data_IF_996067021396
#
_entry.id   IF_996067021396
#
_cell.length_a   1.000
_cell.length_b   1.000
_cell.length_c   1.000
_cell.angle_alpha   90.00
_cell.angle_beta   90.00
_cell.angle_gamma   90.00
#
_symmetry.space_group_name_H-M   'P 1'
#
loop_
_entity.id
_entity.type
_entity.pdbx_description
1 polymer ?
#
# COMPACT_ATOMS: atom_id res chain seq x y z
N UNK A 1 -14.97 12.66 -12.69
CA UNK A 1 -15.19 13.09 -11.36
C UNK A 1 -14.17 14.13 -11.30
N UNK A 2 -14.55 15.39 -10.70
CA UNK A 2 -13.40 16.10 -10.13
C UNK A 2 -13.24 16.20 -8.73
N UNK A 3 -12.68 16.97 -8.53
CA UNK A 3 -12.64 17.29 -6.84
C UNK A 3 -13.88 18.25 -6.39
N UNK A 4 -13.96 18.61 -6.87
CA UNK A 4 -15.72 19.81 -6.34
C UNK A 4 -16.86 18.36 -6.56
N UNK A 5 -16.62 17.16 -7.16
CA UNK A 5 -17.84 16.12 -7.01
C UNK A 5 -17.47 15.83 -5.78
N UNK A 6 -16.44 15.69 -4.88
CA UNK A 6 -16.05 15.22 -3.76
C UNK A 6 -15.54 16.23 -2.65
N UNK A 7 -15.89 17.20 -2.96
CA UNK A 7 -15.66 18.20 -1.71
C UNK A 7 -16.38 19.70 -1.67
N UNK A 8 -16.67 19.84 -0.93
CA UNK A 8 -17.83 21.60 -0.40
C UNK A 8 -17.00 22.41 -0.89
N UNK A 9 -17.22 23.61 -1.74
CA UNK A 9 -16.03 24.56 -1.62
C UNK A 9 -15.82 24.87 -0.49
N UNK A 10 -17.01 25.20 0.90
CA UNK A 10 -16.12 25.51 2.26
C UNK A 10 -14.89 24.56 2.89
N UNK A 11 -15.42 23.13 2.29
CA UNK A 11 -14.30 22.49 2.83
C UNK A 11 -12.87 22.66 1.90
N UNK A 12 -12.92 23.08 0.67
CA UNK A 12 -12.00 23.23 -0.24
C UNK A 12 -10.98 24.68 0.44
N UNK A 13 -11.90 25.48 0.69
CA UNK A 13 -11.32 26.84 1.06
C UNK A 13 -10.78 26.07 2.47
N UNK A 14 -11.30 25.78 3.37
CA UNK A 14 -10.58 25.59 4.69
C UNK A 14 -9.47 24.98 4.72
N UNK A 15 -9.19 23.84 3.67
CA UNK A 15 -8.01 23.21 3.19
C UNK A 15 -6.73 23.95 2.85
N UNK A 16 -7.80 24.84 1.99
CA UNK A 16 -6.59 25.57 1.40
C UNK A 16 -6.06 26.58 2.35
N UNK A 17 -6.83 26.94 3.67
CA UNK A 17 -6.16 28.00 4.52
C UNK A 17 -5.34 27.01 5.13
N UNK A 18 -5.60 25.68 5.46
CA UNK A 18 -4.63 25.06 6.09
C UNK A 18 -3.09 24.37 5.22
N UNK A 19 -3.72 24.58 4.21
CA UNK A 19 -2.03 24.52 3.41
C UNK A 19 -1.07 25.74 3.51
N UNK A 20 -1.54 26.94 2.98
CA UNK A 20 -1.18 28.15 3.19
C UNK A 20 -0.52 28.58 4.99
N UNK A 21 -0.99 27.90 5.66
CA UNK A 21 -0.31 28.21 7.22
C UNK A 21 0.54 26.92 7.32
N UNK A 22 0.61 25.60 6.40
CA UNK A 22 1.73 24.42 6.71
C UNK A 22 2.61 25.46 6.02
N UNK A 23 2.98 26.13 4.86
CA UNK A 23 3.75 26.59 4.10
C UNK A 23 4.84 27.59 5.16
N UNK A 24 4.45 28.11 6.01
CA UNK A 24 4.81 29.38 7.01
C UNK A 24 5.95 28.06 8.03
N UNK A 25 5.35 27.04 8.19
CA UNK A 25 6.79 26.17 9.05
C UNK A 25 7.84 25.65 8.29
N UNK A 26 8.86 25.26 8.96
CA UNK A 26 10.32 24.38 8.65
C UNK A 26 9.69 23.34 8.17
N UNK A 27 10.53 22.88 6.99
CA UNK A 27 10.16 21.61 5.81
C UNK A 27 10.23 20.14 7.08
N UNK A 28 11.06 20.55 8.22
CA UNK A 28 10.76 18.71 9.01
C UNK A 28 9.71 18.69 9.70
N UNK A 29 8.73 19.87 9.75
CA UNK A 29 7.13 20.41 10.86
C UNK A 29 6.35 20.22 8.98
N UNK A 30 6.65 20.59 7.93
CA UNK A 30 5.71 20.68 6.87
C UNK A 30 4.98 19.58 6.49
N UNK A 31 6.35 18.22 6.97
CA UNK A 31 5.88 16.64 6.61
C UNK A 31 4.71 16.11 7.17
N UNK A 32 5.14 16.27 8.75
CA UNK A 32 4.03 16.24 9.77
C UNK A 32 2.36 16.83 9.16
N UNK A 33 2.54 17.81 9.13
CA UNK A 33 1.04 18.37 8.97
C UNK A 33 0.77 18.31 7.90
N UNK A 34 1.26 17.68 6.40
CA UNK A 34 0.78 17.25 5.12
C UNK A 34 0.24 16.08 5.32
N UNK A 35 0.82 15.39 6.76
CA UNK A 35 0.48 14.07 6.81
C UNK A 35 -0.59 13.90 7.53
N UNK A 36 -1.04 15.03 8.68
CA UNK A 36 -1.80 15.02 8.98
C UNK A 36 -3.10 15.34 8.27
N UNK A 37 -3.11 16.51 6.93
CA UNK A 37 -3.94 17.35 6.42
C UNK A 37 -4.43 16.01 5.31
N UNK A 38 -3.36 15.30 5.16
CA UNK A 38 -4.00 14.01 3.99
C UNK A 38 -4.53 12.79 4.51
N UNK A 39 -3.85 12.56 5.78
CA UNK A 39 -4.99 11.85 6.71
C UNK A 39 -6.10 11.66 7.03
N UNK A 40 -6.58 13.03 6.83
CA UNK A 40 -8.13 13.77 7.35
C UNK A 40 -8.29 13.86 6.23
N UNK A 41 -8.22 14.07 5.48
CA UNK A 41 -8.96 14.37 4.10
C UNK A 41 -10.08 13.70 3.53
N UNK A 42 -10.12 12.51 3.38
CA UNK A 42 -11.24 11.70 3.50
C UNK A 42 -12.64 12.03 4.16
N UNK A 43 -12.34 12.62 5.92
CA UNK A 43 -13.45 12.30 6.39
C UNK A 43 -13.73 14.18 6.41
N UNK A 44 -13.15 14.66 5.40
CA UNK A 44 -13.41 16.63 5.36
C UNK A 44 -14.18 16.20 3.93
N UNK A 45 -14.34 14.89 2.97
CA UNK A 45 -14.87 14.62 1.61
C UNK A 45 -16.27 14.47 1.96
N UNK A 46 -17.34 15.10 0.83
CA UNK A 46 -19.02 14.94 0.74
C UNK A 46 -18.57 13.23 0.76
N UNK A 47 -17.55 12.12 0.96
CA UNK A 47 -18.20 10.44 0.85
C UNK A 47 -18.12 9.86 2.19
N UNK A 48 -18.23 10.88 2.87
CA UNK A 48 -18.67 10.69 4.71
C UNK A 48 -20.20 9.89 4.87
N UNK A 49 -19.86 8.70 4.72
CA UNK A 49 -21.95 8.11 4.43
C UNK A 49 -22.60 8.31 5.86
N UNK A 50 -23.65 8.73 6.17
CA UNK A 50 -24.28 8.97 7.29
C UNK A 50 -24.74 7.47 7.71
N UNK A 51 -24.44 7.16 8.68
CA UNK A 51 -24.73 5.82 9.44
C UNK A 51 -26.05 6.04 10.00
N UNK A 52 -26.87 5.60 9.17
CA UNK A 52 -28.59 5.10 9.64
C UNK A 52 -29.38 3.97 10.54
N UNK A 53 -29.97 3.77 11.43
CA UNK A 53 -30.23 2.43 11.94
C UNK A 53 -29.02 1.91 12.75
N UNK A 54 -28.01 2.28 13.32
CA UNK A 54 -27.26 1.29 13.68
C UNK A 54 -27.84 0.48 14.85
N UNK A 55 -27.26 -0.86 15.23
CA UNK A 55 -28.17 -2.10 15.60
C UNK A 55 -28.87 -2.51 15.37
N UNK A 56 -29.48 -2.42 14.16
CA UNK A 56 -30.45 -3.18 13.50
C UNK A 56 -29.67 -4.95 13.53
N UNK A 57 -28.93 -5.07 13.43
CA UNK A 57 -28.41 -6.29 13.50
C UNK A 57 -27.86 -6.88 15.30
N UNK A 58 -28.31 -6.24 16.02
CA UNK A 58 -27.68 -7.06 17.40
C UNK A 58 -29.43 -5.98 18.15
N UNK A 59 -30.55 -6.18 16.81
CA UNK A 59 -32.16 -5.49 17.42
C UNK A 59 -31.82 -4.45 18.87
N UNK A 60 -31.78 -3.93 18.73
CA UNK A 60 -31.16 -1.97 19.32
C UNK A 60 -31.10 -1.09 18.31
N UNK A 61 -32.22 -1.03 17.68
CA UNK A 61 -32.37 -0.02 16.61
C UNK A 61 -31.97 1.64 17.72
N UNK A 62 -31.28 1.99 17.27
CA UNK A 62 -30.87 3.77 17.24
C UNK A 62 -32.06 4.49 16.32
N UNK A 63 -32.73 5.61 16.03
CA UNK A 63 -33.15 6.37 15.78
C UNK A 63 -31.86 7.57 14.76
N UNK A 64 -31.07 7.71 15.74
CA UNK A 64 -29.72 8.83 15.92
C UNK A 64 -29.02 8.53 14.23
N UNK A 65 -28.84 9.78 13.45
CA UNK A 65 -28.16 9.63 12.63
C UNK A 65 -26.56 9.86 13.10
N UNK A 66 -25.83 8.92 12.66
CA UNK A 66 -24.34 9.00 12.92
C UNK A 66 -23.22 9.28 12.03
N UNK A 67 -22.40 9.71 12.71
CA UNK A 67 -20.97 10.01 11.41
C UNK A 67 -20.38 8.42 10.79
N UNK A 68 -20.53 8.32 9.66
CA UNK A 68 -19.53 7.22 9.46
C UNK A 68 -18.38 7.66 9.04
N UNK A 69 -17.52 7.00 8.24
CA UNK A 69 -16.27 7.50 7.61
C UNK A 69 -16.40 6.73 5.88
N UNK A 70 -15.47 7.20 5.06
CA UNK A 70 -15.18 7.25 3.64
C UNK A 70 -14.51 5.24 3.63
N UNK A 71 -15.17 4.46 2.53
CA UNK A 71 -15.06 3.33 2.46
C UNK A 71 -14.71 3.42 1.25
N UNK A 72 -14.13 2.41 0.64
CA UNK A 72 -13.10 2.41 -0.61
C UNK A 72 -13.75 2.92 -2.06
N UNK A 73 -13.07 3.11 -2.74
CA UNK A 73 -13.34 3.64 -3.79
C UNK A 73 -14.34 5.38 -4.07
N UNK A 74 -14.06 6.23 -4.50
CA UNK A 74 -14.46 7.45 -4.97
C UNK A 74 -15.91 7.81 -5.50
N UNK A 75 -17.11 7.55 -4.44
CA UNK A 75 -18.47 8.21 -4.85
C UNK A 75 -19.01 8.89 -3.65
N UNK A 76 -20.10 9.50 -3.92
CA UNK A 76 -20.89 10.56 -3.15
C UNK A 76 -22.50 9.92 -2.77
N UNK A 77 -22.24 9.46 -1.45
CA UNK A 77 -23.40 8.95 -0.70
C UNK A 77 -24.57 10.35 -1.03
N UNK A 78 -26.39 9.60 -1.42
CA UNK A 78 -27.57 10.47 -0.85
C UNK A 78 -27.19 11.35 0.31
N UNK A 79 -27.24 10.50 1.51
CA UNK A 79 -27.00 11.20 2.59
C UNK A 79 -25.46 10.91 2.89
N UNK A 80 -25.08 12.14 3.28
CA UNK A 80 -23.92 12.10 3.52
C UNK A 80 -23.21 13.55 4.48
N UNK A 81 -22.52 13.33 5.72
CA UNK A 81 -21.92 14.77 6.40
C UNK A 81 -20.91 16.04 5.69
N UNK A 82 -21.18 16.97 5.57
CA UNK A 82 -20.10 17.74 5.69
C UNK A 82 -19.46 17.76 6.88
N UNK A 83 -18.58 17.48 7.34
CA UNK A 83 -17.96 17.45 8.42
C UNK A 83 -16.58 18.59 8.58
N UNK A 84 -16.80 19.40 9.89
CA UNK A 84 -16.00 20.88 9.78
C UNK A 84 -14.07 20.25 9.82
N UNK A 85 -13.86 20.81 8.92
CA UNK A 85 -12.20 20.60 8.30
C UNK A 85 -11.34 20.65 9.10
N UNK A 86 -11.05 21.85 10.34
CA UNK A 86 -10.27 21.93 11.17
C UNK A 86 -10.62 21.06 12.76
N UNK A 87 -11.88 20.37 12.72
CA UNK A 87 -12.08 19.56 13.65
C UNK A 87 -11.32 18.10 12.98
N UNK A 88 -11.53 17.94 11.87
CA UNK A 88 -10.81 16.91 11.33
C UNK A 88 -9.39 16.87 11.45
N UNK A 89 -9.09 18.10 11.17
CA UNK A 89 -7.28 18.26 10.83
C UNK A 89 -7.27 18.22 12.52
N UNK A 90 -7.43 18.54 13.52
CA UNK A 90 -7.14 19.02 14.94
C UNK A 90 -7.26 17.63 15.37
N UNK A 91 -8.31 16.45 15.20
CA UNK A 91 -8.55 15.58 15.88
C UNK A 91 -7.36 14.65 15.18
N UNK A 92 -7.04 14.43 13.89
CA UNK A 92 -5.68 13.84 13.48
C UNK A 92 -4.55 14.15 14.25
N UNK A 93 -4.06 15.80 14.15
CA UNK A 93 -2.84 16.35 14.69
C UNK A 93 -2.76 15.77 15.79
N UNK A 94 -3.84 15.30 16.80
CA UNK A 94 -4.04 15.14 18.58
C UNK A 94 -3.24 13.44 18.35
N UNK A 95 -3.91 12.42 17.31
CA UNK A 95 -3.62 11.46 16.80
C UNK A 95 -2.40 11.29 16.74
N UNK A 96 -1.83 11.62 16.12
CA UNK A 96 -0.25 11.80 15.77
C UNK A 96 0.92 12.61 16.30
N UNK A 97 -0.09 13.39 17.55
CA UNK A 97 0.86 13.79 18.52
C UNK A 97 0.68 12.60 19.63
N UNK A 98 0.15 11.85 20.17
CA UNK A 98 0.04 11.12 20.83
C UNK A 98 0.71 9.96 20.50
N UNK A 99 0.86 9.22 19.03
CA UNK A 99 1.49 8.33 18.56
C UNK A 99 3.79 8.94 18.71
N UNK A 100 3.12 10.48 18.29
CA UNK A 100 4.51 10.68 18.45
C UNK A 100 5.66 10.69 19.58
N UNK A 101 4.39 10.62 20.71
CA UNK A 101 5.02 10.17 22.53
C UNK A 101 5.74 8.71 22.63
N UNK A 102 4.40 8.02 22.01
CA UNK A 102 5.20 6.38 22.04
C UNK A 102 5.89 6.04 21.39
N UNK A 103 6.54 6.39 20.12
CA UNK A 103 7.62 6.31 19.40
C UNK A 103 8.85 6.49 20.30
N UNK A 104 9.73 4.96 20.27
CA UNK A 104 10.80 5.25 21.11
C UNK A 104 11.96 5.93 20.14
N UNK A 105 12.74 6.79 21.17
CA UNK A 105 13.51 7.85 20.88
C UNK A 105 14.74 7.26 19.65
N UNK A 106 14.87 6.18 19.30
CA UNK A 106 16.17 5.97 18.64
C UNK A 106 16.35 6.88 17.16
N UNK A 107 16.86 7.21 17.26
CA UNK A 107 17.34 8.13 15.79
C UNK A 107 18.14 7.70 14.69
N UNK A 108 17.66 7.01 13.92
CA UNK A 108 18.35 6.27 12.54
C UNK A 108 19.07 7.54 12.05
N UNK A 109 20.53 7.23 11.44
CA UNK A 109 21.16 8.13 10.26
C UNK A 109 20.26 8.05 8.92
N UNK A 110 19.23 9.22 8.80
CA UNK A 110 18.86 9.38 7.16
C UNK A 110 19.96 10.16 6.57
N UNK A 111 20.10 8.87 5.03
CA UNK A 111 20.96 8.97 4.06
C UNK A 111 19.75 9.71 3.04
N UNK A 112 20.84 10.53 1.81
CA UNK A 112 20.30 11.48 0.94
C UNK A 112 20.19 10.51 -0.68
N UNK A 113 21.30 9.55 -0.15
CA UNK A 113 21.17 8.53 -1.49
C UNK A 113 21.50 7.01 -1.35
N UNK A 114 21.39 6.34 -1.87
CA UNK A 114 22.11 4.96 -2.09
C UNK A 114 23.44 4.58 -1.76
N UNK A 115 23.92 5.04 -2.73
CA UNK A 115 25.60 5.07 -2.33
C UNK A 115 26.35 5.19 -0.84
N UNK A 116 25.17 6.59 -0.53
CA UNK A 116 25.98 6.83 1.26
C UNK A 116 25.39 5.84 2.18
N UNK A 117 23.85 5.36 2.30
CA UNK A 117 23.65 3.96 2.48
C UNK A 117 24.19 3.27 2.63
N UNK A 118 24.81 2.59 1.73
CA UNK A 118 25.44 1.33 1.39
C UNK A 118 26.84 1.25 1.67
N UNK A 119 27.40 2.16 1.87
CA UNK A 119 28.69 2.65 2.45
C UNK A 119 28.17 2.63 3.35
N UNK A 120 28.03 3.64 4.44
CA UNK A 120 27.25 3.31 5.82
C UNK A 120 27.02 2.23 6.65
N UNK A 121 26.52 1.47 5.59
CA UNK A 121 25.83 0.04 5.95
C UNK A 121 25.03 0.22 7.62
N UNK A 122 24.53 1.40 8.05
CA UNK A 122 23.45 1.63 8.81
C UNK A 122 22.64 2.96 8.36
N UNK A 123 21.63 3.13 8.72
CA UNK A 123 20.68 3.87 8.86
C UNK A 123 20.00 3.77 8.15
N UNK A 124 18.81 4.50 7.16
CA UNK A 124 17.79 4.59 6.34
C UNK A 124 17.83 5.68 5.35
N UNK A 125 17.02 5.34 4.64
CA UNK A 125 16.71 5.73 3.02
C UNK A 125 15.35 6.09 2.55
N UNK A 126 14.97 6.74 2.66
CA UNK A 126 13.43 6.73 1.83
C UNK A 126 13.38 7.21 0.57
N UNK A 127 13.22 6.73 -0.47
CA UNK A 127 12.92 6.94 -1.96
C UNK A 127 11.34 7.35 -2.61
N UNK A 128 10.81 8.37 -2.93
CA UNK A 128 9.21 8.40 -3.53
C UNK A 128 10.07 8.45 -5.21
N UNK A 129 9.81 7.52 -6.00
CA UNK A 129 10.09 7.37 -6.72
C UNK A 129 9.75 5.75 -7.53
N UNK A 130 9.78 5.47 -9.26
CA UNK A 130 9.51 4.17 -9.62
C UNK A 130 10.15 3.24 -9.00
N UNK A 131 9.58 2.04 -8.65
CA UNK A 131 10.62 0.69 -8.10
C UNK A 131 11.52 0.49 -8.96
N UNK A 132 11.15 0.61 -10.43
CA UNK A 132 12.03 -0.71 -11.13
C UNK A 132 13.44 0.45 -11.27
N UNK A 133 12.66 1.89 -11.59
CA UNK A 133 14.01 2.85 -12.09
C UNK A 133 14.70 2.89 -10.40
N UNK A 134 14.34 3.04 -9.65
CA UNK A 134 15.40 2.63 -8.94
C UNK A 134 15.98 1.82 -8.22
N UNK A 135 15.85 0.11 -8.25
CA UNK A 135 16.24 -0.74 -8.25
C UNK A 135 17.10 -1.18 -9.20
N UNK A 136 17.11 -0.49 -10.64
CA UNK A 136 18.74 -0.53 -11.71
C UNK A 136 19.57 0.48 -10.99
N UNK A 137 19.63 1.27 -10.40
CA UNK A 137 20.65 2.53 -9.91
C UNK A 137 21.09 1.90 -8.53
N UNK A 138 20.69 0.51 -7.91
CA UNK A 138 21.16 -0.07 -7.00
C UNK A 138 21.94 -1.08 -7.30
N UNK A 139 23.08 -1.19 -6.95
CA UNK A 139 24.25 -1.95 -7.28
C UNK A 139 23.81 -3.60 -7.00
N UNK A 140 24.33 -4.92 -8.14
CA UNK A 140 24.64 -6.23 -7.97
C UNK A 140 24.26 -6.36 -6.41
N UNK A 141 24.17 -7.62 -6.00
CA UNK A 141 24.38 -8.56 -5.07
C UNK A 141 24.84 -7.51 -3.74
N UNK A 142 24.16 -6.35 -3.87
CA UNK A 142 24.14 -5.38 -2.27
C UNK A 142 22.97 -5.86 -1.46
N UNK A 143 22.09 -6.16 -1.79
CA UNK A 143 20.70 -6.35 -0.58
C UNK A 143 20.91 -7.53 -0.16
N UNK A 144 20.49 -7.88 0.96
CA UNK A 144 20.42 -9.41 2.16
C UNK A 144 18.62 -9.91 2.08
N UNK A 145 18.30 -8.77 1.83
CA UNK A 145 16.16 -9.16 2.11
C UNK A 145 15.84 -8.22 1.39
N UNK A 146 14.92 -8.25 0.61
CA UNK A 146 13.73 -7.94 -0.14
C UNK A 146 12.84 -8.24 0.68
N UNK A 147 11.66 -7.72 0.98
CA UNK A 147 10.67 -8.07 1.58
C UNK A 147 9.24 -6.72 0.57
N UNK A 148 8.72 -6.94 0.03
CA UNK A 148 7.55 -6.46 -0.88
C UNK A 148 6.09 -7.07 -1.11
N UNK A 149 5.26 -6.10 -0.78
CA UNK A 149 3.79 -6.23 -1.10
C UNK A 149 3.45 -5.54 -2.21
N UNK A 150 3.55 -6.48 -3.79
CA UNK A 150 3.38 -5.83 -4.72
C UNK A 150 1.91 -5.59 -5.44
N UNK A 151 1.46 -4.63 -5.96
CA UNK A 151 -0.04 -4.86 -6.22
C UNK A 151 -0.61 -6.00 -6.73
N UNK A 152 -1.63 -6.37 -5.84
CA UNK A 152 -2.40 -7.58 -6.01
C UNK A 152 -3.29 -7.92 -7.77
N UNK A 153 -2.90 -7.49 -8.77
CA UNK A 153 -3.24 -7.09 -10.38
C UNK A 153 -4.35 -6.13 -10.53
N UNK A 154 -5.37 -6.23 -10.56
CA UNK A 154 -6.69 -5.36 -10.56
C UNK A 154 -7.16 -5.33 -9.20
N UNK A 155 -6.98 -5.93 -8.13
CA UNK A 155 -7.24 -5.88 -6.79
C UNK A 155 -7.32 -4.23 -6.32
N UNK A 156 -6.39 -2.93 -6.30
CA UNK A 156 -6.37 -1.97 -5.72
C UNK A 156 -5.60 -0.91 -7.29
N UNK A 157 -6.99 -0.06 -7.54
CA UNK A 157 -5.97 0.98 -8.16
C UNK A 157 -5.56 2.17 -7.47
N UNK A 158 -3.61 2.06 -7.22
CA UNK A 158 -3.02 2.70 -5.99
C UNK A 158 -3.16 4.04 -6.55
N UNK A 159 -2.47 4.31 -7.49
CA UNK A 159 -2.80 6.00 -8.44
C UNK A 159 -4.04 6.64 -8.33
N UNK A 160 -4.74 5.87 -8.65
CA UNK A 160 -6.29 6.53 -8.60
C UNK A 160 -6.76 6.72 -7.28
N UNK A 161 -6.74 5.73 -6.80
CA UNK A 161 -6.88 6.34 -5.09
C UNK A 161 -6.18 7.10 -4.52
N UNK A 162 -5.26 7.50 -5.15
CA UNK A 162 -4.19 8.67 -4.13
C UNK A 162 -4.63 10.31 -5.41
N UNK A 163 -5.78 9.78 -6.22
CA UNK A 163 -5.74 11.17 -6.83
C UNK A 163 -6.46 12.54 -5.74
N UNK A 164 -7.40 12.21 -5.04
CA UNK A 164 -7.78 13.18 -4.30
C UNK A 164 -6.44 13.96 -3.28
N UNK A 165 -5.55 12.95 -2.64
CA UNK A 165 -4.66 13.57 -1.91
C UNK A 165 -3.32 14.30 -3.24
N UNK A 166 -3.18 13.30 -4.02
CA UNK A 166 -2.37 14.44 -5.06
C UNK A 166 -3.00 15.73 -5.86
N UNK A 167 -4.14 16.00 -5.69
CA UNK A 167 -5.17 17.04 -6.04
C UNK A 167 -4.96 17.88 -5.16
N UNK A 168 -5.07 17.80 -3.84
CA UNK A 168 -4.68 18.45 -2.66
C UNK A 168 -3.64 18.80 -2.06
N UNK A 169 -2.36 18.43 -2.89
CA UNK A 169 -0.95 18.34 -2.32
C UNK A 169 -0.37 19.01 -4.12
N UNK A 170 -0.95 19.23 -5.33
CA UNK A 170 -1.10 20.16 -5.95
C UNK A 170 0.24 19.83 -6.77
N UNK A 171 0.00 17.64 -6.59
CA UNK A 171 1.04 16.94 -7.52
C UNK A 171 0.57 16.20 -8.34
N UNK A 172 1.36 15.95 -9.28
CA UNK A 172 1.32 15.16 -10.62
C UNK A 172 1.59 13.62 -10.63
N UNK A 173 1.39 13.07 -11.02
CA UNK A 173 1.36 11.72 -10.91
C UNK A 173 1.40 10.72 -12.23
N UNK A 174 2.87 9.54 -12.15
CA UNK A 174 2.88 9.04 -13.09
C UNK A 174 2.09 8.03 -13.81
N UNK A 175 0.65 8.00 -14.08
CA UNK A 175 -0.05 6.46 -14.42
C UNK A 175 1.08 5.45 -14.92
N UNK A 176 1.42 5.70 -15.73
CA UNK A 176 2.50 5.28 -17.06
C UNK A 176 3.31 4.07 -16.16
N UNK A 177 3.78 4.46 -15.58
CA UNK A 177 4.67 3.08 -14.73
C UNK A 177 4.23 2.11 -13.77
N UNK A 178 2.91 2.57 -13.31
CA UNK A 178 2.31 1.97 -12.82
C UNK A 178 1.93 0.46 -12.92
N UNK A 179 2.00 -0.24 -11.83
CA UNK A 179 1.90 -1.63 -12.22
C UNK A 179 0.92 -2.00 -11.66
N UNK A 180 -0.44 -2.24 -12.11
CA UNK A 180 -2.16 -2.88 -12.15
C UNK A 180 -2.12 -3.67 -13.51
N UNK A 181 -3.45 -4.03 -13.30
CA UNK A 181 -4.61 -4.12 -14.12
C UNK A 181 -5.18 -3.32 -13.62
N UNK A 182 -6.17 -2.34 -14.38
CA UNK A 182 -6.99 -1.02 -14.47
C UNK A 182 -7.78 -1.39 -15.84
N UNK A 183 -9.17 -1.08 -15.57
CA UNK A 183 -10.60 -1.70 -15.48
C UNK A 183 -10.76 0.13 -16.81
N UNK A 184 -10.14 0.89 -16.15
CA UNK A 184 -10.30 1.81 -16.54
C UNK A 184 -9.82 2.21 -18.54
N UNK A 185 -10.53 2.63 -19.12
CA UNK A 185 -10.58 2.43 -20.71
C UNK A 185 -9.40 3.08 -21.19
N UNK A 186 -9.15 4.22 -20.90
CA UNK A 186 -8.24 5.58 -21.18
C UNK A 186 -6.77 4.81 -21.13
N UNK A 187 -7.01 4.24 -19.91
CA UNK A 187 -5.19 3.94 -19.27
C UNK A 187 -4.71 2.74 -19.90
N UNK A 188 -5.69 1.73 -20.37
CA UNK A 188 -4.89 0.18 -21.27
C UNK A 188 -4.09 -0.72 -20.53
N UNK A 189 -4.04 -0.49 -18.95
CA UNK A 189 -3.41 -1.47 -18.29
C UNK A 189 -3.95 -2.75 -18.76
N UNK A 190 -3.25 -3.33 -18.97
CA UNK A 190 -3.70 -4.96 -19.24
C UNK A 190 -3.11 -6.27 -18.29
N UNK A 191 -3.71 -7.33 -18.57
CA UNK A 191 -3.15 -8.50 -17.27
C UNK A 191 -1.47 -8.73 -17.96
N UNK A 192 -1.58 -8.33 -19.34
CA UNK A 192 -0.05 -8.87 -19.88
C UNK A 192 1.03 -8.05 -20.02
N UNK A 193 0.37 -6.91 -19.91
CA UNK A 193 1.66 -5.71 -19.46
C UNK A 193 2.00 -5.85 -17.97
N UNK A 194 1.14 -5.95 -17.18
CA UNK A 194 0.72 -6.18 -15.34
C UNK A 194 2.07 -7.29 -15.19
N UNK A 195 2.23 -8.96 -16.15
CA UNK A 195 2.95 -9.91 -15.64
C UNK A 195 4.10 -9.41 -16.56
N UNK A 196 4.42 -8.46 -16.93
CA UNK A 196 6.10 -8.37 -18.22
C UNK A 196 6.45 -7.82 -16.31
N UNK A 197 5.88 -6.61 -16.43
CA UNK A 197 6.37 -5.59 -15.18
C UNK A 197 6.63 -6.11 -13.82
N UNK A 198 6.15 -7.20 -13.56
CA UNK A 198 6.13 -8.36 -12.72
C UNK A 198 7.47 -9.09 -12.71
N UNK A 199 7.65 -9.37 -14.12
CA UNK A 199 8.79 -10.12 -14.29
C UNK A 199 9.97 -9.54 -14.14
N UNK A 200 9.95 -7.99 -14.70
CA UNK A 200 10.93 -7.28 -14.89
C UNK A 200 11.31 -7.25 -13.72
N UNK A 201 10.84 -6.74 -11.95
CA UNK A 201 10.69 -6.37 -10.74
C UNK A 201 11.30 -7.31 -10.05
N UNK A 202 10.99 -8.83 -10.84
CA UNK A 202 11.41 -10.10 -9.77
C UNK A 202 12.91 -9.84 -10.40
N UNK A 203 13.14 -9.88 -11.64
CA UNK A 203 14.49 -10.09 -12.01
C UNK A 203 15.42 -8.94 -11.98
N UNK A 204 14.98 -7.78 -11.62
CA UNK A 204 15.73 -6.69 -10.73
C UNK A 204 16.37 -7.15 -9.35
N UNK A 205 14.97 -7.53 -8.73
CA UNK A 205 15.30 -8.13 -7.18
C UNK A 205 16.32 -9.48 -7.26
N UNK A 206 15.94 -10.15 -8.31
CA UNK A 206 17.19 -11.58 -8.63
C UNK A 206 18.64 -10.70 -8.50
N UNK A 207 18.72 -9.25 -9.10
CA UNK A 207 20.09 -8.86 -9.64
C UNK A 207 20.79 -8.20 -8.12
N UNK A 208 19.51 -7.54 -7.70
CA UNK A 208 20.19 -7.16 -6.33
C UNK A 208 20.58 -7.57 -5.05
N UNK A 209 19.86 -9.01 -5.17
CA UNK A 209 20.22 -9.94 -3.87
C UNK A 209 21.81 -10.68 -3.87
N UNK A 210 22.23 -10.66 -2.61
CA UNK A 210 23.35 -11.57 -2.62
C UNK A 210 23.16 -12.66 -2.46
N UNK A 211 23.94 -13.80 -2.84
CA UNK A 211 24.25 -15.04 -2.94
C UNK A 211 23.48 -15.59 -1.97
N UNK A 212 23.69 -15.01 -0.40
CA UNK A 212 22.78 -16.06 0.87
C UNK A 212 21.44 -14.99 1.18
N UNK A 213 20.94 -14.06 -0.04
CA UNK A 213 20.16 -13.76 0.40
C UNK A 213 18.76 -13.90 -0.20
N UNK A 214 17.55 -13.17 0.63
CA UNK A 214 16.27 -13.34 0.71
C UNK A 214 15.56 -12.71 0.23
N UNK A 215 14.28 -13.07 -0.70
CA UNK A 215 13.34 -12.50 -1.17
C UNK A 215 11.96 -13.06 -0.90
N UNK A 216 11.10 -12.11 -0.12
CA UNK A 216 9.79 -12.07 0.62
C UNK A 216 8.69 -11.41 -0.36
N UNK A 217 7.69 -12.00 -1.11
CA UNK A 217 6.61 -11.24 -1.84
C UNK A 217 5.39 -11.68 -1.08
N UNK A 218 4.86 -10.67 -0.76
CA UNK A 218 3.07 -10.61 -0.42
C UNK A 218 2.28 -10.86 -1.24
N UNK A 219 1.65 -11.66 -1.92
CA UNK A 219 0.87 -11.86 -3.05
C UNK A 219 -0.26 -12.82 -2.72
N UNK A 220 -1.19 -12.04 -3.04
CA UNK A 220 -2.29 -13.33 -3.04
C UNK A 220 -3.51 -12.57 -4.50
N UNK A 221 -3.94 -13.71 -5.63
CA UNK A 221 -4.44 -13.04 -6.62
C UNK A 221 -5.70 -14.23 -6.74
N UNK A 222 -7.14 -14.27 -7.32
CA UNK A 222 -8.60 -14.91 -7.78
C UNK A 222 -8.09 -15.46 -8.82
N UNK A 223 -7.37 -14.81 -9.65
CA UNK A 223 -7.21 -15.86 -10.92
C UNK A 223 -5.79 -16.46 -11.26
N UNK A 224 -5.62 -17.77 -11.99
CA UNK A 224 -4.08 -18.17 -12.31
C UNK A 224 -3.25 -17.44 -12.76
N UNK A 225 -3.90 -16.23 -13.92
CA UNK A 225 -3.25 -15.52 -14.62
C UNK A 225 -2.62 -14.63 -13.93
N UNK A 226 -2.60 -13.85 -13.05
CA UNK A 226 -2.23 -12.62 -12.22
C UNK A 226 -0.96 -13.81 -11.39
N UNK A 227 -0.95 -15.04 -11.01
CA UNK A 227 0.09 -15.60 -10.62
C UNK A 227 1.82 -16.06 -11.77
N UNK A 228 0.88 -15.81 -13.18
CA UNK A 228 2.18 -16.42 -14.28
C UNK A 228 3.03 -15.86 -14.15
N UNK A 229 3.34 -14.87 -13.77
CA UNK A 229 5.06 -14.47 -13.31
C UNK A 229 6.14 -15.00 -12.48
N UNK A 230 4.94 -15.85 -11.59
CA UNK A 230 6.16 -16.85 -11.18
C UNK A 230 6.50 -18.01 -11.89
N UNK A 231 6.16 -18.21 -13.34
CA UNK A 231 6.42 -18.90 -14.08
C UNK A 231 8.09 -18.71 -14.33
N UNK A 232 8.77 -17.13 -14.70
CA UNK A 232 9.90 -17.19 -15.00
C UNK A 232 11.58 -17.85 -13.79
N UNK A 233 10.48 -18.39 -12.47
CA UNK A 233 11.24 -19.00 -12.11
C UNK A 233 12.14 -19.92 -12.99
N UNK A 234 11.06 -21.07 -12.95
CA UNK A 234 11.61 -21.96 -13.65
C UNK A 234 13.15 -21.61 -14.66
N UNK A 235 12.85 -21.05 -15.67
CA UNK A 235 13.16 -20.82 -16.86
C UNK A 235 14.34 -19.63 -17.18
N UNK A 236 14.27 -18.49 -16.00
CA UNK A 236 14.77 -17.47 -16.57
C UNK A 236 15.13 -16.20 -15.15
N UNK A 237 15.41 -17.22 -14.12
CA UNK A 237 15.60 -16.28 -13.11
C UNK A 237 16.95 -16.93 -12.43
N UNK A 238 17.74 -16.65 -11.62
CA UNK A 238 18.96 -16.88 -10.71
C UNK A 238 17.93 -17.58 -9.52
N UNK A 239 16.51 -16.76 -9.45
CA UNK A 239 15.83 -17.27 -8.00
C UNK A 239 15.17 -18.41 -8.05
N UNK A 240 14.53 -18.95 -6.75
CA UNK A 240 14.48 -20.48 -6.66
C UNK A 240 12.91 -19.95 -5.60
N UNK A 241 12.39 -20.39 -5.74
CA UNK A 241 10.70 -20.40 -4.83
C UNK A 241 11.39 -22.02 -3.65
N UNK A 242 11.19 -21.36 -2.38
CA UNK A 242 11.34 -22.49 -1.26
C UNK A 242 10.69 -22.56 -0.06
N UNK A 243 9.03 -22.14 -0.14
CA UNK A 243 7.80 -22.24 0.55
C UNK A 243 7.69 -20.60 0.69
N UNK A 244 6.42 -21.13 1.08
CA UNK A 244 5.23 -20.08 1.52
C UNK A 244 4.46 -19.97 2.93
N UNK A 245 3.82 -19.14 3.67
CA UNK A 245 3.15 -18.91 4.28
C UNK A 245 2.10 -18.55 4.39
N UNK A 246 0.77 -18.35 5.16
CA UNK A 246 -0.12 -17.56 5.16
C UNK A 246 -0.01 -15.94 5.92
N UNK A 247 -0.85 -15.32 5.18
CA UNK A 247 -0.66 -13.52 6.07
C UNK A 247 -1.77 -13.68 6.60
N UNK A 248 -2.61 -14.12 7.78
CA UNK A 248 -3.59 -13.76 8.20
C UNK A 248 -3.77 -12.23 8.64
N UNK A 249 -5.13 -11.54 8.46
CA UNK A 249 -5.13 -9.89 8.61
C UNK A 249 -5.70 -9.90 9.95
N UNK A 250 -5.32 -8.64 10.71
CA UNK A 250 -5.63 -8.71 11.81
C UNK A 250 -6.99 -8.14 12.03
N UNK A 251 -7.38 -7.69 11.20
CA UNK A 251 -9.15 -6.83 10.92
C UNK A 251 -9.40 -7.42 9.89
N UNK A 252 -10.50 -8.02 9.69
CA UNK A 252 -11.07 -8.12 7.60
C UNK A 252 -11.31 -6.61 7.57
N UNK A 253 -11.67 -6.19 6.59
CA UNK A 253 -12.19 -4.99 6.11
C UNK A 253 -13.53 -5.17 5.54
N UNK A 254 -14.34 -3.79 5.32
CA UNK A 254 -15.57 -3.65 5.52
C UNK A 254 -16.08 -4.67 4.13
N UNK A 255 -14.96 -4.03 3.11
CA UNK A 255 -15.45 -5.08 1.66
C UNK A 255 -15.13 -6.94 2.06
N UNK A 256 -14.10 -6.97 2.77
CA UNK A 256 -13.86 -8.50 3.12
C UNK A 256 -15.06 -9.39 3.75
N UNK A 257 -15.59 -8.45 4.59
CA UNK A 257 -16.56 -8.93 5.22
C UNK A 257 -18.36 -9.18 4.78
N UNK A 258 -18.56 -8.11 3.60
CA UNK A 258 -19.30 -7.67 2.76
C UNK A 258 -19.95 -8.57 1.60
N UNK A 259 -18.24 -8.89 0.84
CA UNK A 259 -18.61 -9.49 -0.26
C UNK A 259 -18.27 -11.42 -0.34
N UNK A 260 -18.82 -11.66 -0.83
CA UNK A 260 -19.12 -13.16 -1.21
C UNK A 260 -17.69 -13.47 -2.08
N UNK A 261 -16.83 -14.67 -1.53
CA UNK A 261 -15.39 -14.55 -1.96
C UNK A 261 -14.25 -13.25 -1.81
N UNK A 262 -14.30 -12.69 -0.81
CA UNK A 262 -13.73 -11.66 -0.18
C UNK A 262 -12.30 -12.88 -0.09
N UNK A 263 -11.28 -12.44 -0.46
CA UNK A 263 -10.00 -13.30 0.11
C UNK A 263 -9.77 -12.51 1.50
N UNK A 264 -9.47 -13.60 2.38
CA UNK A 264 -9.23 -13.33 3.83
C UNK A 264 -7.65 -13.36 4.24
N UNK A 265 -7.05 -13.95 3.32
CA UNK A 265 -5.78 -14.36 3.39
C UNK A 265 -4.72 -13.71 2.61
N UNK A 266 -3.38 -13.56 2.68
CA UNK A 266 -2.63 -13.48 1.78
C UNK A 266 -1.74 -14.87 1.29
N UNK A 267 -0.34 -14.56 1.26
CA UNK A 267 0.34 -15.29 1.25
C UNK A 267 1.72 -14.85 1.15
N UNK A 268 2.90 -15.22 2.20
CA UNK A 268 4.29 -14.70 2.12
C UNK A 268 4.84 -15.49 1.52
N UNK A 269 5.40 -15.29 -0.24
CA UNK A 269 6.34 -16.57 -0.53
C UNK A 269 7.37 -16.15 -0.26
N UNK A 270 8.49 -17.07 -0.35
CA UNK A 270 9.94 -17.13 0.03
C UNK A 270 10.69 -17.84 -1.33
N UNK A 271 11.75 -17.00 -1.46
CA UNK A 271 12.52 -17.02 -2.71
C UNK A 271 14.01 -16.84 -2.49
N UNK A 272 14.99 -17.38 -2.64
CA UNK A 272 16.45 -17.33 -2.83
C UNK A 272 16.93 -17.79 -3.66
N UNK A 273 18.40 -17.25 -3.76
CA UNK A 273 18.97 -17.51 -5.11
C UNK A 273 19.47 -18.64 -5.34
N UNK A 274 19.18 -19.17 -6.55
CA UNK A 274 19.89 -20.74 -6.84
C UNK A 274 21.28 -21.12 -6.46
N UNK A 275 21.49 -22.48 -6.24
CA UNK A 275 22.53 -22.80 -5.57
C UNK A 275 23.15 -22.42 -4.49
N UNK A 276 22.84 -21.41 -3.52
CA UNK A 276 23.20 -21.37 -2.35
C UNK A 276 22.73 -22.15 -1.39
N UNK A 277 23.37 -22.89 -0.34
CA UNK A 277 23.03 -23.17 1.02
C UNK A 277 23.28 -22.62 2.55
N UNK A 278 21.29 -22.84 2.44
CA UNK A 278 21.00 -21.50 3.48
C UNK A 278 20.86 -21.87 4.97
N UNK A 279 21.58 -21.67 5.85
CA UNK A 279 21.67 -22.34 6.93
C UNK A 279 20.38 -21.95 8.27
N UNK A 280 19.29 -21.11 6.99
CA UNK A 280 17.84 -20.92 7.86
C UNK A 280 16.54 -21.77 7.54
N UNK A 281 16.63 -22.83 6.69
CA UNK A 281 15.70 -23.58 6.52
C UNK A 281 14.97 -23.79 7.58
N UNK A 282 15.47 -24.86 8.16
CA UNK A 282 14.85 -25.39 9.66
C UNK A 282 14.49 -24.20 10.55
N UNK A 283 14.47 -23.19 10.51
CA UNK A 283 13.94 -21.83 11.19
C UNK A 283 12.68 -21.55 10.04
N UNK A 284 12.31 -21.71 9.28
CA UNK A 284 11.38 -21.15 8.33
C UNK A 284 10.16 -22.22 8.13
N UNK A 285 10.74 -23.82 8.54
CA UNK A 285 9.85 -24.82 8.58
C UNK A 285 9.21 -24.54 9.97
N UNK A 286 9.64 -24.10 11.06
CA UNK A 286 8.65 -23.55 11.91
C UNK A 286 7.82 -22.68 12.24
N UNK A 287 7.72 -21.86 10.92
CA UNK A 287 6.67 -20.87 10.30
C UNK A 287 5.37 -21.45 10.39
N UNK A 288 4.33 -20.72 11.42
CA UNK A 288 2.53 -21.41 10.99
C UNK A 288 2.18 -21.43 9.96
N UNK A 289 1.68 -22.54 9.38
CA UNK A 289 1.12 -22.71 7.85
C UNK A 289 2.14 -22.75 6.73
N UNK A 290 3.54 -22.78 6.89
CA UNK A 290 4.66 -23.15 5.94
C UNK A 290 4.20 -24.43 5.38
N UNK A 291 4.57 -23.94 4.13
CA UNK A 291 4.34 -25.56 2.45
C UNK A 291 5.39 -25.12 1.79
N UNK A 292 6.01 -26.11 1.76
CA UNK A 292 6.71 -26.34 0.16
C UNK A 292 6.35 -26.14 -1.26
N UNK A 293 4.61 -25.57 -1.57
CA UNK A 293 4.09 -25.80 -2.40
C UNK A 293 3.44 -24.16 -2.93
N UNK A 294 3.90 -24.11 -4.02
CA UNK A 294 2.93 -22.70 -4.17
C UNK A 294 1.14 -22.48 -3.80
N UNK A 295 1.07 -21.66 -3.16
CA UNK A 295 -0.20 -21.69 -2.65
C UNK A 295 -1.20 -22.04 -3.96
N UNK A 296 -2.41 -22.87 -3.74
CA UNK A 296 -3.27 -23.20 -4.30
C UNK A 296 -4.18 -22.16 -4.56
N UNK A 297 -4.66 -21.56 -5.60
CA UNK A 297 -5.57 -20.26 -5.74
C UNK A 297 -7.33 -20.99 -5.85
N UNK A 298 -7.60 -20.07 -4.15
CA UNK A 298 -8.84 -20.71 -4.15
C UNK A 298 -10.12 -20.28 -5.27
N UNK A 299 -10.09 -20.90 -6.31
CA UNK A 299 -11.56 -20.52 -6.63
C UNK A 299 -12.67 -19.82 -6.13
N UNK A 300 -12.81 -18.71 -6.40
CA UNK A 300 -14.26 -18.20 -6.36
C UNK A 300 -15.40 -18.71 -6.65
N UNK A 301 -15.90 -19.52 -5.93
CA UNK A 301 -17.52 -20.04 -6.18
C UNK A 301 -18.49 -19.42 -6.09
#
# INVERSE_FOLDING_TARGET
>A
MSIYDLFTRRALHNIDLILDEIKLFPDVIQKALLLTLTSSSGQMSSMVFAITNRGKTKNQMSNKIEVGSWVIGYWRPELHFEINVWNCFESRAKKLYKALIDISNHKYLRHESISALLKSKQGALIINDDCIDVMQKIPEKSIKLICTDPPHSDRIPYLELSEIWNSILNKNVNFEKEIIVSNAKERNKKKNEYIEKMKLFISEASRLLTDDGMFLIYFNARDQESWKFLEMLENNSDLQFIGSFPMEYSANSVVQDNRKGGMKTDYVLVLKRKGCCTSYKHKLDKIPGWSTLVPQIASAT
#
